data_IF_485791773394
#
_entry.id   IF_485791773394
#
_cell.length_a   1.000
_cell.length_b   1.000
_cell.length_c   1.000
_cell.angle_alpha   90.00
_cell.angle_beta   90.00
_cell.angle_gamma   90.00
#
_symmetry.space_group_name_H-M   'P 1'
#
loop_
_entity.id
_entity.type
_entity.pdbx_description
1 polymer ?
#
# COMPACT_ATOMS: atom_id res chain seq x y z
N UNK A 1 -16.47 27.96 2.62
CA UNK A 1 -14.85 27.28 2.52
C UNK A 1 -15.09 26.16 1.68
N UNK A 2 -13.54 26.53 0.91
CA UNK A 2 -13.28 25.40 0.22
C UNK A 2 -12.96 24.66 1.08
N UNK A 3 -13.21 23.14 0.64
CA UNK A 3 -12.90 21.90 1.43
C UNK A 3 -11.31 21.86 0.93
N UNK A 4 -10.36 22.46 1.73
CA UNK A 4 -8.82 21.87 1.08
C UNK A 4 -8.35 20.79 1.07
N UNK A 5 -8.70 19.82 0.08
CA UNK A 5 -8.43 18.24 0.00
C UNK A 5 -6.57 18.26 0.03
N UNK A 6 -6.34 16.95 0.13
CA UNK A 6 -4.71 16.61 -0.21
C UNK A 6 -4.05 17.00 -1.35
N UNK A 7 -2.98 17.60 -1.23
CA UNK A 7 -2.27 17.67 -2.71
C UNK A 7 -1.61 16.66 -3.13
N UNK A 8 -1.56 16.23 -4.20
CA UNK A 8 -0.94 15.04 -4.86
C UNK A 8 0.37 14.92 -4.15
N UNK A 9 1.44 15.66 -4.29
CA UNK A 9 1.99 14.79 -3.25
C UNK A 9 2.19 14.41 -2.07
N UNK A 10 1.41 15.01 -1.45
CA UNK A 10 0.60 14.04 -0.12
C UNK A 10 -0.05 12.81 -0.14
N UNK A 11 -0.76 13.04 -1.49
CA UNK A 11 -1.67 11.74 -1.65
C UNK A 11 -0.47 10.57 -1.77
N UNK A 12 0.58 11.09 -2.76
CA UNK A 12 1.36 9.88 -2.68
C UNK A 12 2.69 9.56 -1.51
N UNK A 13 2.97 10.44 -0.89
CA UNK A 13 3.35 10.29 0.22
C UNK A 13 2.54 9.05 0.79
N UNK A 14 1.12 9.49 1.32
CA UNK A 14 0.45 8.85 2.25
C UNK A 14 0.65 6.90 1.78
N UNK A 15 0.79 7.04 0.23
CA UNK A 15 0.44 5.72 -0.91
C UNK A 15 2.19 5.08 -0.46
N UNK A 16 2.82 5.80 -0.56
CA UNK A 16 3.94 5.50 0.17
C UNK A 16 4.14 4.54 1.43
N UNK A 17 3.69 5.12 2.41
CA UNK A 17 3.40 4.99 3.73
C UNK A 17 2.91 3.40 3.58
N UNK A 18 1.46 3.53 3.54
CA UNK A 18 0.75 2.44 2.71
C UNK A 18 1.34 1.28 1.83
N UNK A 19 2.21 1.51 1.08
CA UNK A 19 3.03 0.49 0.38
C UNK A 19 4.40 -0.19 1.19
N UNK A 20 5.08 0.49 2.07
CA UNK A 20 5.86 0.23 3.01
C UNK A 20 4.97 -0.75 4.41
N UNK A 21 3.91 -0.63 4.64
CA UNK A 21 3.43 -1.61 5.83
C UNK A 21 2.85 -2.96 5.21
N UNK A 22 2.41 -2.51 3.79
CA UNK A 22 1.96 -4.00 3.12
C UNK A 22 2.99 -5.10 2.39
N UNK A 23 3.98 -4.33 2.44
CA UNK A 23 5.09 -4.88 2.58
C UNK A 23 6.14 -5.71 3.09
N UNK A 24 5.83 -5.48 4.70
CA UNK A 24 5.98 -5.92 5.76
C UNK A 24 4.93 -6.84 6.64
N UNK A 25 3.92 -6.79 5.93
CA UNK A 25 2.58 -7.94 6.16
C UNK A 25 3.25 -9.04 5.08
N UNK A 26 3.39 -8.62 4.03
CA UNK A 26 3.97 -9.55 2.84
C UNK A 26 5.11 -10.41 3.51
N UNK A 27 6.02 -10.08 3.90
CA UNK A 27 7.12 -10.59 4.80
C UNK A 27 6.57 -11.46 5.69
N UNK A 28 5.86 -10.76 6.66
CA UNK A 28 5.71 -11.67 7.44
C UNK A 28 4.55 -12.40 7.41
N UNK A 29 3.78 -12.74 6.59
CA UNK A 29 2.91 -13.83 5.56
C UNK A 29 3.79 -15.22 5.09
N UNK A 30 4.85 -14.85 4.58
CA UNK A 30 5.89 -15.53 3.82
C UNK A 30 7.00 -16.42 5.10
N UNK A 31 7.10 -15.71 6.09
CA UNK A 31 7.83 -16.24 7.18
C UNK A 31 7.13 -17.21 8.09
N UNK A 32 5.56 -17.04 7.96
CA UNK A 32 4.48 -17.67 8.93
C UNK A 32 4.11 -18.78 7.71
N UNK A 33 3.84 -18.74 6.56
CA UNK A 33 3.55 -19.50 5.67
C UNK A 33 2.07 -19.57 5.49
N UNK A 34 1.34 -18.21 5.53
CA UNK A 34 0.35 -17.64 5.03
C UNK A 34 0.19 -17.49 4.36
N UNK A 35 -0.44 -17.99 3.38
CA UNK A 35 -0.69 -17.96 1.79
C UNK A 35 -1.89 -17.02 1.98
N UNK A 36 -3.11 -17.12 2.70
CA UNK A 36 -4.19 -16.21 2.67
C UNK A 36 -3.68 -14.84 2.36
N UNK A 37 -2.94 -14.79 3.81
CA UNK A 37 -2.22 -13.06 4.03
C UNK A 37 -1.52 -12.91 2.95
N UNK A 38 -0.47 -13.76 2.44
CA UNK A 38 0.18 -13.39 1.14
C UNK A 38 -0.52 -12.44 0.06
N UNK A 39 -1.18 -13.48 -0.17
CA UNK A 39 -2.37 -13.07 -1.52
C UNK A 39 -2.76 -11.90 -1.56
N UNK A 40 -3.55 -11.33 -0.18
CA UNK A 40 -3.88 -10.11 0.52
C UNK A 40 -2.89 -8.79 0.26
N UNK A 41 -1.86 -9.43 0.61
CA UNK A 41 -0.99 -8.02 0.90
C UNK A 41 -0.06 -7.96 -0.72
N UNK A 42 -0.31 -9.06 -1.72
CA UNK A 42 0.58 -8.92 -2.85
C UNK A 42 -0.70 -8.05 -3.92
N UNK A 43 -2.14 -8.21 -3.15
CA UNK A 43 -3.14 -7.77 -3.86
C UNK A 43 -2.89 -6.28 -3.76
N UNK A 44 -2.58 -5.72 -2.40
CA UNK A 44 -2.48 -4.13 -2.15
C UNK A 44 -1.53 -3.84 -2.72
N UNK A 45 -0.58 -4.17 -2.22
CA UNK A 45 0.59 -3.82 -3.20
C UNK A 45 0.87 -3.04 -4.52
N UNK A 46 0.35 -4.15 -5.37
CA UNK A 46 -0.21 -4.08 -6.99
C UNK A 46 -1.14 -3.20 -7.03
N UNK A 47 -2.24 -2.77 -5.97
CA UNK A 47 -3.31 -1.48 -6.64
C UNK A 47 -2.60 -0.26 -5.74
N UNK A 48 -1.55 -0.22 -4.97
CA UNK A 48 -1.13 1.04 -5.12
C UNK A 48 0.25 1.33 -5.68
N UNK A 49 0.76 0.43 -6.39
CA UNK A 49 1.62 0.59 -7.22
C UNK A 49 1.17 1.28 -8.26
N UNK A 50 -0.21 0.87 -8.62
CA UNK A 50 -0.81 1.60 -9.76
C UNK A 50 -1.37 2.60 -9.49
N UNK A 51 -1.31 2.69 -8.17
CA UNK A 51 -1.79 4.61 -8.15
C UNK A 51 -0.49 5.36 -7.86
N UNK A 52 0.58 5.15 -7.64
CA UNK A 52 1.50 5.92 -7.65
C UNK A 52 2.38 6.19 -8.73
N UNK A 53 1.81 5.42 -9.90
CA UNK A 53 2.12 5.82 -11.27
C UNK A 53 1.77 7.10 -11.60
N UNK A 54 0.41 7.49 -11.32
CA UNK A 54 -0.54 8.56 -11.36
C UNK A 54 0.39 9.60 -10.70
#
# INVERSE_FOLDING_TARGET
>A
MEEMGMTNEQYKGMLLDELEDWQEVRELALETNNEKILKKADQQIAKINEKIKF
#
